data_IF_621046734292
#
_entry.id   IF_621046734292
#
_cell.length_a   1.000
_cell.length_b   1.000
_cell.length_c   1.000
_cell.angle_alpha   90.00
_cell.angle_beta   90.00
_cell.angle_gamma   90.00
#
_symmetry.space_group_name_H-M   'P 1'
#
loop_
_entity.id
_entity.type
_entity.pdbx_description
1 polymer ?
#
# COMPACT_ATOMS: atom_id res chain seq x y z
N UNK A 1 7.72 27.37 -5.04
CA UNK A 1 7.58 27.79 -4.14
C UNK A 1 6.38 28.51 -3.44
N UNK A 2 6.07 28.01 -2.09
CA UNK A 2 5.31 27.88 -1.44
C UNK A 2 4.40 29.86 -1.40
N UNK A 3 4.11 30.43 -2.10
CA UNK A 3 3.31 32.01 -1.55
C UNK A 3 2.90 32.30 -0.77
N UNK A 4 2.27 31.14 -0.47
CA UNK A 4 0.98 31.56 0.61
C UNK A 4 1.63 31.66 1.84
N UNK A 5 2.69 31.34 2.36
CA UNK A 5 3.89 31.60 3.64
C UNK A 5 3.86 32.96 3.45
N UNK A 6 4.34 33.49 2.17
CA UNK A 6 4.88 35.08 2.09
C UNK A 6 3.82 35.54 2.56
N UNK A 7 2.55 35.00 2.20
CA UNK A 7 0.89 36.07 2.19
C UNK A 7 0.72 35.98 3.79
N UNK A 8 1.47 34.81 4.69
CA UNK A 8 0.99 34.94 5.94
C UNK A 8 2.53 35.77 6.77
N UNK A 9 3.15 36.30 5.93
CA UNK A 9 4.58 36.53 6.52
C UNK A 9 5.37 36.14 7.84
N UNK A 10 5.37 34.76 7.20
CA UNK A 10 6.26 33.54 8.04
C UNK A 10 6.49 32.96 6.86
N UNK A 11 7.84 32.04 7.44
CA UNK A 11 8.64 30.91 6.63
C UNK A 11 8.14 29.77 7.21
N UNK A 12 7.84 28.44 5.87
CA UNK A 12 7.51 27.78 5.54
C UNK A 12 7.30 26.44 7.09
N UNK A 13 6.41 26.58 7.13
CA UNK A 13 6.14 25.69 8.71
C UNK A 13 4.93 24.50 8.64
N UNK A 14 4.92 23.33 9.12
CA UNK A 14 4.07 22.25 10.05
C UNK A 14 3.21 22.72 10.80
N UNK A 15 3.89 23.66 11.68
CA UNK A 15 3.19 24.02 12.90
C UNK A 15 1.54 24.85 12.69
N UNK A 16 0.51 24.11 13.12
CA UNK A 16 -0.89 24.87 12.51
C UNK A 16 -0.86 26.18 13.57
N UNK A 17 -0.66 25.92 14.81
CA UNK A 17 -0.10 27.00 15.46
C UNK A 17 0.60 28.25 15.16
N UNK A 18 1.55 27.90 14.80
CA UNK A 18 2.27 29.42 14.16
C UNK A 18 1.08 29.70 12.84
N UNK A 19 0.83 29.03 12.19
CA UNK A 19 -0.32 29.58 10.62
C UNK A 19 -0.81 30.31 11.41
N UNK A 20 -2.10 29.95 12.16
CA UNK A 20 -2.85 30.45 13.00
C UNK A 20 -2.77 31.75 13.66
N UNK A 21 -1.48 31.96 14.27
CA UNK A 21 -0.89 33.51 14.86
C UNK A 21 -0.84 34.56 14.01
N UNK A 22 -0.09 33.46 13.01
CA UNK A 22 0.10 34.53 11.76
C UNK A 22 -1.17 35.31 10.89
N UNK A 23 -2.12 34.28 10.67
CA UNK A 23 -3.41 35.06 10.17
C UNK A 23 -3.86 35.70 11.16
N UNK A 24 -3.98 35.47 12.38
CA UNK A 24 -4.72 35.90 12.95
C UNK A 24 -3.98 37.76 12.99
N UNK A 25 -2.88 37.58 13.02
CA UNK A 25 -2.16 39.05 13.25
C UNK A 25 -2.11 39.76 11.70
N UNK A 26 -2.27 39.05 10.66
CA UNK A 26 -2.70 39.85 9.23
C UNK A 26 -4.35 40.37 9.40
N UNK A 27 -5.09 39.09 9.99
CA UNK A 27 -6.50 39.72 10.01
C UNK A 27 -6.67 40.90 10.28
N UNK A 28 -6.25 41.46 10.87
CA UNK A 28 -6.14 42.53 11.66
C UNK A 28 -6.02 43.87 11.72
N UNK A 29 -4.63 43.71 10.21
CA UNK A 29 -4.30 44.45 9.77
C UNK A 29 -5.04 44.86 8.04
N UNK A 30 -6.12 43.74 8.00
CA UNK A 30 -6.62 43.76 6.19
C UNK A 30 -8.28 44.30 7.02
N UNK A 31 -9.13 44.82 6.30
CA UNK A 31 -10.28 45.18 6.96
C UNK A 31 -11.54 44.72 5.41
N UNK A 32 -12.14 43.66 5.69
CA UNK A 32 -12.77 43.35 5.03
C UNK A 32 -13.91 44.04 4.01
N UNK A 33 -14.17 45.27 4.89
CA UNK A 33 -14.54 46.01 4.20
C UNK A 33 -14.13 47.31 3.23
N UNK A 34 -12.80 47.39 3.48
CA UNK A 34 -11.57 48.25 2.62
C UNK A 34 -11.03 47.70 1.56
N UNK A 35 -10.71 46.16 1.79
CA UNK A 35 -9.75 45.41 1.24
C UNK A 35 -10.39 44.21 0.92
N UNK A 36 -11.84 44.39 0.08
CA UNK A 36 -12.32 42.48 0.30
C UNK A 36 -10.91 41.73 -0.55
N UNK A 37 -10.19 41.96 -1.76
CA UNK A 37 -9.23 41.24 -2.30
C UNK A 37 -8.29 40.99 -1.20
N UNK A 38 -8.11 41.40 -0.58
CA UNK A 38 -6.58 41.76 0.13
C UNK A 38 -7.09 40.13 1.57
N UNK A 39 -7.89 40.18 1.38
CA UNK A 39 -9.26 40.01 2.88
C UNK A 39 -9.21 38.03 2.05
N UNK A 40 -9.75 38.08 1.03
CA UNK A 40 -9.50 37.02 0.15
C UNK A 40 -8.55 36.22 -0.13
N UNK A 41 -7.74 37.01 -0.50
CA UNK A 41 -6.36 36.25 -0.64
C UNK A 41 -5.36 36.30 0.53
N UNK A 42 -5.63 36.33 1.89
CA UNK A 42 -5.26 36.03 2.80
C UNK A 42 -5.81 35.11 3.25
N UNK A 43 -7.20 34.75 3.43
CA UNK A 43 -7.86 33.63 3.56
C UNK A 43 -7.33 32.42 2.70
N UNK A 44 -7.55 32.34 1.50
CA UNK A 44 -6.71 31.60 0.43
C UNK A 44 -5.50 30.83 0.60
N UNK A 45 -4.53 32.02 1.34
CA UNK A 45 -3.09 31.60 2.03
C UNK A 45 -2.84 30.83 3.22
N UNK A 46 -4.12 31.07 3.70
CA UNK A 46 -4.40 30.63 5.22
C UNK A 46 -4.74 29.11 5.07
N UNK A 47 -5.91 28.87 4.39
CA UNK A 47 -6.42 27.73 3.92
C UNK A 47 -5.49 26.74 3.28
N UNK A 48 -4.24 26.82 2.42
CA UNK A 48 -3.31 26.15 1.81
C UNK A 48 -2.49 25.87 3.00
N UNK A 49 -2.40 27.08 3.33
CA UNK A 49 -1.04 26.97 4.35
C UNK A 49 -1.07 25.75 5.63
N UNK A 50 -2.88 25.82 5.87
CA UNK A 50 -3.36 24.32 6.96
C UNK A 50 -3.43 23.52 5.99
N UNK A 51 -3.60 23.42 4.96
CA UNK A 51 -3.44 22.31 4.23
C UNK A 51 -1.89 21.24 3.83
N UNK A 52 -1.19 22.48 3.80
CA UNK A 52 0.62 22.20 3.41
C UNK A 52 1.02 21.60 4.98
N UNK A 53 0.43 21.83 6.07
CA UNK A 53 0.43 21.31 7.29
C UNK A 53 -0.01 20.12 7.73
N UNK A 54 -1.07 19.59 7.14
CA UNK A 54 -1.86 18.70 7.33
C UNK A 54 -1.31 17.60 6.09
N UNK A 55 -0.90 17.85 5.16
CA UNK A 55 -0.31 16.72 4.47
C UNK A 55 0.70 16.02 5.52
N UNK A 56 0.11 14.86 5.93
CA UNK A 56 1.78 13.73 6.52
C UNK A 56 2.71 14.37 5.33
N UNK A 57 3.69 14.68 5.91
CA UNK A 57 5.40 14.27 5.22
C UNK A 57 4.36 12.63 5.20
N UNK A 58 4.08 12.26 3.55
CA UNK A 58 4.89 11.10 3.49
C UNK A 58 6.50 11.09 3.53
N UNK A 59 6.70 11.13 5.11
CA UNK A 59 8.29 10.79 4.93
C UNK A 59 8.09 8.79 4.35
N UNK A 60 9.21 8.49 4.01
CA UNK A 60 9.32 7.87 3.10
C UNK A 60 8.71 6.71 3.53
N UNK A 61 7.52 6.33 4.27
CA UNK A 61 7.56 4.79 5.38
C UNK A 61 8.57 4.03 5.09
N UNK A 62 9.20 3.94 5.66
CA UNK A 62 10.25 3.00 6.15
C UNK A 62 9.90 1.77 6.21
N UNK A 63 9.20 1.41 5.00
CA UNK A 63 8.65 -0.31 5.22
C UNK A 63 9.59 -0.90 5.64
N UNK A 64 9.06 -1.62 6.57
CA UNK A 64 9.97 -3.34 6.37
C UNK A 64 10.36 -3.79 5.10
N UNK A 65 11.25 -4.77 5.16
CA UNK A 65 11.80 -5.49 4.50
C UNK A 65 10.34 -6.66 4.05
N UNK A 66 9.96 -6.61 4.90
CA UNK A 66 8.57 -7.73 4.62
C UNK A 66 7.42 -7.08 4.02
N UNK A 67 7.03 -5.46 3.84
CA UNK A 67 6.36 -4.35 3.69
C UNK A 67 6.67 -4.54 2.39
N UNK A 68 7.91 -4.18 1.93
CA UNK A 68 8.27 -3.50 0.31
C UNK A 68 8.35 -5.17 -0.61
N UNK A 69 8.24 -6.21 0.09
CA UNK A 69 8.17 -7.41 -0.38
C UNK A 69 6.72 -7.34 -0.72
N UNK A 70 5.62 -7.56 -0.06
CA UNK A 70 3.99 -7.34 -0.08
C UNK A 70 3.80 -5.89 -1.09
N UNK A 71 4.55 -4.98 -0.75
CA UNK A 71 4.21 -3.92 -1.74
C UNK A 71 4.37 -4.25 -3.11
N UNK A 72 5.46 -5.04 -3.44
CA UNK A 72 5.90 -5.34 -4.78
C UNK A 72 5.19 -6.74 -5.34
N UNK A 73 4.32 -7.57 -4.56
CA UNK A 73 3.57 -8.13 -4.55
C UNK A 73 2.16 -7.70 -5.33
N UNK A 74 1.91 -6.68 -4.61
CA UNK A 74 0.97 -5.80 -4.90
C UNK A 74 0.72 -5.25 -6.37
N UNK A 75 1.94 -4.75 -6.37
CA UNK A 75 2.19 -3.86 -7.80
C UNK A 75 2.03 -5.40 -9.00
N UNK A 76 2.52 -6.73 -8.67
CA UNK A 76 2.65 -7.16 -9.84
C UNK A 76 1.14 -7.89 -9.51
N UNK A 77 0.77 -8.04 -9.05
CA UNK A 77 -1.29 -8.97 -8.64
C UNK A 77 -1.70 -7.87 -9.91
N UNK A 78 -1.82 -6.38 -9.72
CA UNK A 78 -2.39 -5.37 -10.48
C UNK A 78 -2.42 -5.61 -11.79
N UNK A 79 -1.06 -5.64 -12.28
CA UNK A 79 -0.86 -5.92 -13.79
C UNK A 79 -1.06 -7.72 -13.88
N UNK A 80 -2.68 -7.37 -14.94
CA UNK A 80 -2.99 -8.71 -15.37
C UNK A 80 -1.83 -9.58 -16.23
N UNK A 81 -0.99 -9.65 -16.64
CA UNK A 81 -0.21 -10.17 -17.92
C UNK A 81 0.65 -10.59 -16.85
N UNK A 82 1.34 -9.41 -16.20
CA UNK A 82 2.78 -10.06 -14.76
C UNK A 82 2.15 -11.28 -13.76
N UNK A 83 0.98 -10.40 -13.50
CA UNK A 83 0.07 -11.75 -12.46
C UNK A 83 -0.17 -13.06 -12.82
N UNK A 84 -0.58 -13.52 -14.31
CA UNK A 84 -0.46 -14.88 -14.87
C UNK A 84 1.11 -15.39 -15.07
N UNK A 85 1.96 -14.68 -15.25
CA UNK A 85 3.52 -15.17 -15.43
C UNK A 85 4.09 -15.95 -14.82
N UNK A 86 4.11 -17.13 -13.78
CA UNK A 86 5.27 -17.72 -13.21
C UNK A 86 6.56 -17.42 -12.83
N UNK A 87 7.12 -17.09 -13.62
CA UNK A 87 8.42 -16.80 -14.02
C UNK A 87 9.03 -15.15 -12.71
N UNK A 88 7.53 -14.49 -13.31
CA UNK A 88 7.48 -13.04 -12.44
C UNK A 88 7.56 -13.64 -10.76
N UNK A 89 6.46 -14.41 -10.48
CA UNK A 89 6.06 -14.76 -9.33
C UNK A 89 7.31 -15.32 -8.40
N UNK A 90 8.11 -16.39 -9.20
CA UNK A 90 9.38 -17.46 -8.83
C UNK A 90 10.68 -15.81 -9.15
N UNK A 91 10.72 -14.85 -9.52
CA UNK A 91 11.64 -14.19 -8.56
C UNK A 91 11.89 -13.68 -7.55
N UNK A 92 10.48 -13.11 -7.22
CA UNK A 92 10.06 -12.59 -5.90
C UNK A 92 9.77 -13.80 -4.75
N UNK A 93 9.72 -15.26 -5.46
CA UNK A 93 9.59 -16.00 -3.75
C UNK A 93 10.95 -16.85 -3.77
N UNK A 94 11.84 -16.33 -4.86
CA UNK A 94 13.53 -16.36 -4.88
C UNK A 94 14.33 -15.27 -4.39
N UNK A 95 13.87 -14.77 -3.52
CA UNK A 95 14.78 -13.44 -2.96
C UNK A 95 15.05 -14.15 -1.29
N UNK A 96 16.11 -13.53 -1.31
CA UNK A 96 16.50 -14.01 0.93
C UNK A 96 15.92 -13.73 1.67
N UNK A 97 14.92 -12.57 1.45
CA UNK A 97 13.12 -12.57 2.43
C UNK A 97 12.70 -13.52 2.46
N UNK A 98 12.58 -14.12 1.80
CA UNK A 98 11.63 -14.97 1.71
C UNK A 98 12.04 -16.85 2.21
N UNK A 99 13.56 -16.57 2.24
CA UNK A 99 14.10 -18.09 2.87
C UNK A 99 14.70 -17.52 4.40
N UNK A 100 14.92 -16.55 4.63
CA UNK A 100 15.58 -15.94 5.76
C UNK A 100 14.87 -16.63 7.07
N UNK A 101 15.16 -17.16 8.00
CA UNK A 101 15.11 -17.25 9.43
C UNK A 101 14.37 -16.40 9.98
N UNK A 102 15.16 -15.18 10.07
CA UNK A 102 14.60 -13.86 10.66
C UNK A 102 12.91 -13.15 10.29
N UNK A 103 13.04 -12.82 8.97
CA UNK A 103 11.94 -12.05 8.11
C UNK A 103 10.78 -13.09 7.96
N UNK A 104 11.61 -14.28 7.13
CA UNK A 104 10.40 -15.26 6.27
C UNK A 104 9.30 -15.59 7.05
N UNK A 105 9.12 -15.58 8.32
CA UNK A 105 8.05 -16.37 8.93
C UNK A 105 6.94 -14.67 8.97
N UNK A 106 7.42 -13.87 9.22
CA UNK A 106 7.08 -12.24 8.67
C UNK A 106 6.43 -12.33 7.18
N UNK A 107 7.32 -12.22 5.83
CA UNK A 107 6.40 -12.14 4.73
C UNK A 107 5.63 -13.47 4.68
N UNK A 108 5.92 -14.65 5.33
CA UNK A 108 4.80 -15.91 5.20
C UNK A 108 3.56 -15.40 5.64
N UNK A 109 3.37 -14.38 6.88
CA UNK A 109 2.15 -14.48 7.41
C UNK A 109 1.15 -13.48 6.63
N UNK A 110 2.34 -12.38 6.45
CA UNK A 110 1.57 -10.57 5.58
C UNK A 110 1.56 -11.23 3.63
N UNK A 111 1.90 -12.37 3.29
CA UNK A 111 1.92 -12.93 2.46
C UNK A 111 0.30 -13.64 2.16
N UNK A 112 0.14 -14.74 3.11
CA UNK A 112 -1.04 -15.19 3.35
C UNK A 112 -2.01 -14.57 3.44
N UNK A 113 -2.04 -13.13 4.37
CA UNK A 113 -2.82 -11.66 4.28
C UNK A 113 -3.47 -11.51 3.36
N UNK A 114 -2.31 -10.98 2.25
CA UNK A 114 -2.26 -10.18 1.07
C UNK A 114 -3.28 -11.14 0.27
N UNK A 115 -3.08 -12.66 0.32
CA UNK A 115 -3.87 -13.54 -0.69
C UNK A 115 -5.16 -13.60 -0.21
N UNK A 116 -5.92 -13.27 1.18
CA UNK A 116 -7.13 -12.88 1.36
C UNK A 116 -8.11 -12.36 0.19
N UNK A 117 -7.82 -11.45 -0.36
CA UNK A 117 -8.40 -10.50 -1.25
C UNK A 117 -7.71 -10.86 -2.68
N UNK A 118 -6.54 -11.14 -2.65
CA UNK A 118 -5.10 -11.58 -4.01
C UNK A 118 -5.53 -13.04 -4.40
N UNK A 119 -6.74 -13.58 -4.05
CA UNK A 119 -6.48 -15.54 -4.89
C UNK A 119 -6.53 -15.54 -5.90
N UNK A 120 -6.76 -14.42 -7.20
CA UNK A 120 -6.99 -15.02 -8.07
C UNK A 120 -5.36 -15.28 -9.26
N UNK A 121 -4.76 -16.19 -9.00
CA UNK A 121 -3.59 -16.80 -9.48
C UNK A 121 -3.68 -18.00 -10.57
N UNK A 122 -3.13 -18.31 -11.42
CA UNK A 122 -2.71 -19.39 -11.91
C UNK A 122 -2.50 -20.69 -11.17
N UNK A 123 -2.99 -22.04 -11.79
CA UNK A 123 -2.24 -23.15 -10.79
C UNK A 123 -0.94 -22.89 -10.92
N UNK A 124 -0.12 -23.20 -11.68
CA UNK A 124 1.13 -22.73 -11.56
C UNK A 124 2.33 -21.91 -10.59
N UNK A 125 1.42 -20.59 -10.38
CA UNK A 125 1.51 -19.93 -9.33
C UNK A 125 1.55 -20.70 -7.82
N UNK A 126 0.09 -21.24 -7.74
CA UNK A 126 -0.57 -21.56 -6.46
C UNK A 126 1.02 -22.74 -6.37
N UNK A 127 1.33 -23.63 -7.12
CA UNK A 127 2.27 -24.45 -6.94
C UNK A 127 3.45 -23.81 -5.98
N UNK A 128 3.77 -23.10 -6.85
CA UNK A 128 5.48 -22.10 -5.93
C UNK A 128 4.95 -21.13 -5.01
N UNK A 129 3.71 -20.77 -4.70
CA UNK A 129 3.13 -20.70 -3.20
C UNK A 129 3.65 -21.35 -2.43
N UNK A 130 2.76 -22.53 -2.45
CA UNK A 130 2.90 -23.73 -1.55
C UNK A 130 4.06 -24.52 -1.16
N UNK A 131 5.22 -24.57 -2.59
CA UNK A 131 6.53 -24.80 -2.24
C UNK A 131 7.28 -23.39 -1.84
N UNK A 132 7.24 -22.32 -1.22
CA UNK A 132 7.89 -21.19 -0.31
C UNK A 132 7.40 -21.65 0.52
N UNK A 133 5.88 -21.21 0.52
CA UNK A 133 5.24 -21.26 2.11
C UNK A 133 4.47 -22.30 2.98
N UNK A 134 5.03 -23.17 2.23
CA UNK A 134 4.15 -24.68 2.99
C UNK A 134 3.19 -24.89 3.34
N UNK A 135 1.94 -24.39 2.85
CA UNK A 135 0.56 -23.90 2.92
C UNK A 135 -0.13 -25.63 3.15
N UNK A 136 0.39 -26.70 2.17
CA UNK A 136 -0.78 -28.32 2.23
C UNK A 136 0.41 -28.90 3.71
N UNK A 137 1.46 -28.28 3.79
CA UNK A 137 2.28 -29.27 4.95
C UNK A 137 2.22 -28.61 5.92
N UNK A 138 1.69 -27.58 6.72
CA UNK A 138 1.30 -26.69 7.66
C UNK A 138 0.45 -26.22 8.43
N UNK A 139 -0.72 -26.97 7.85
CA UNK A 139 -2.42 -26.87 8.40
C UNK A 139 -2.64 -26.21 10.01
N UNK A 140 -1.85 -26.78 10.71
CA UNK A 140 -1.70 -27.22 12.38
C UNK A 140 -1.16 -25.45 13.10
N UNK A 141 -0.15 -24.98 12.08
CA UNK A 141 0.50 -24.03 12.42
C UNK A 141 -0.51 -23.11 11.05
N UNK A 142 -1.25 -23.15 10.52
CA UNK A 142 -1.92 -22.15 9.81
C UNK A 142 -3.32 -21.74 10.21
N UNK A 143 -3.92 -22.77 11.11
CA UNK A 143 -4.55 -22.73 11.81
C UNK A 143 -4.38 -22.24 13.12
N UNK A 144 -3.75 -21.79 14.19
CA UNK A 144 -3.33 -20.90 15.24
C UNK A 144 -3.44 -19.46 14.18
N UNK A 145 -3.32 -19.23 13.44
CA UNK A 145 -2.84 -17.85 12.86
C UNK A 145 -4.32 -17.28 11.97
N UNK A 146 -4.78 -17.86 10.96
CA UNK A 146 -5.84 -17.74 10.17
C UNK A 146 -7.27 -18.60 10.73
N UNK A 147 -8.69 -17.99 10.24
CA UNK A 147 -9.56 -18.62 10.42
C UNK A 147 -9.81 -19.95 9.71
N UNK A 148 -10.30 -21.07 10.18
CA UNK A 148 -10.49 -22.31 9.42
C UNK A 148 -11.18 -22.55 8.31
N UNK A 149 -11.95 -21.93 8.04
CA UNK A 149 -12.41 -21.39 6.35
C UNK A 149 -11.31 -20.83 5.42
N UNK A 150 -10.54 -20.37 6.20
CA UNK A 150 -9.55 -19.67 5.04
C UNK A 150 -8.47 -20.74 5.20
N UNK A 151 -8.01 -21.15 5.93
CA UNK A 151 -6.87 -22.37 5.43
C UNK A 151 -7.52 -23.41 4.67
N UNK A 152 -9.03 -23.78 5.06
CA UNK A 152 -9.72 -24.94 4.18
C UNK A 152 -9.64 -24.48 2.31
N UNK A 153 -9.68 -22.84 2.20
CA UNK A 153 -9.79 -22.54 0.95
C UNK A 153 -8.22 -22.33 0.80
N UNK A 154 -7.31 -22.31 1.20
CA UNK A 154 -5.84 -21.97 0.71
C UNK A 154 -5.60 -23.94 0.45
N UNK A 155 -5.99 -24.61 1.42
CA UNK A 155 -5.36 -25.88 1.26
C UNK A 155 -5.81 -26.56 -0.20
N UNK A 156 -7.54 -26.29 -0.35
CA UNK A 156 -8.31 -26.80 -1.72
C UNK A 156 -7.94 -25.90 -2.56
N UNK A 157 -7.36 -24.95 -3.38
CA UNK A 157 -7.16 -24.12 -4.23
C UNK A 157 -5.52 -24.57 -4.06
N UNK A 158 -4.90 -24.94 -3.85
CA UNK A 158 -3.67 -25.83 -3.62
C UNK A 158 -3.31 -27.50 -4.64
N UNK A 159 -4.27 -27.64 -3.38
CA UNK A 159 -4.68 -29.36 -3.97
C UNK A 159 -4.74 -29.54 -5.39
N UNK A 160 -6.25 -29.23 -5.49
CA UNK A 160 -7.25 -29.16 -6.61
C UNK A 160 -6.37 -28.28 -8.03
N UNK A 161 -5.50 -27.63 -7.73
CA UNK A 161 -4.77 -27.30 -8.89
C UNK A 161 -5.68 -25.52 -9.30
N UNK A 162 -5.77 -24.60 -8.08
CA UNK A 162 -6.68 -23.73 -8.87
C UNK A 162 -8.03 -23.80 -9.36
N UNK A 163 -9.10 -23.18 -8.78
CA UNK A 163 -10.12 -23.41 -9.77
C UNK A 163 -10.01 -22.38 -10.55
N UNK A 164 -8.81 -21.48 -11.04
CA UNK A 164 -9.06 -21.27 -12.47
C UNK A 164 -7.95 -21.32 -13.13
N UNK A 165 -7.87 -22.27 -13.82
CA UNK A 165 -7.20 -22.50 -15.52
C UNK A 165 -7.25 -21.82 -16.54
N UNK A 166 -6.69 -20.90 -16.09
CA UNK A 166 -6.83 -19.90 -17.12
C UNK A 166 -5.75 -20.40 -18.88
N UNK A 167 -5.17 -21.40 -18.92
CA UNK A 167 -5.16 -22.37 -20.01
C UNK A 167 -6.17 -22.55 -20.66
N UNK A 168 -7.32 -22.57 -20.42
CA UNK A 168 -8.43 -22.76 -20.89
C UNK A 168 -9.58 -21.69 -21.29
N UNK A 169 -8.22 -20.11 -21.37
CA UNK A 169 -8.72 -19.02 -21.98
C UNK A 169 -7.89 -18.75 -23.49
N UNK A 170 -7.01 -19.46 -23.53
CA UNK A 170 -5.62 -19.30 -24.55
C UNK A 170 -6.42 -20.31 -25.83
N UNK A 171 -7.85 -21.13 -25.81
CA UNK A 171 -7.79 -21.72 -26.46
C UNK A 171 -8.91 -21.36 -27.34
N UNK A 172 -9.24 -20.53 -27.12
CA UNK A 172 -11.10 -19.48 -27.89
C UNK A 172 -10.65 -18.41 -28.28
N UNK A 173 -8.91 -17.81 -29.50
CA UNK A 173 -9.16 -17.05 -29.76
C UNK A 173 -8.59 -17.59 -30.76
N UNK A 174 -9.15 -17.31 -31.79
CA UNK A 174 -9.41 -17.82 -33.62
C UNK A 174 -9.64 -17.47 -34.44
#
# INVERSE_FOLDING_TARGET
>A
MNDFFNTLGIEATKEEKKIKKAYRARLHAVNPEDDPDGFKRLREAYEEALKYARQKEEEPENLSPAEEFISRCEQLYKNFYRRIDEQEWEKLFSEDICISLESGEEVRQRFLVFLMENFRLPSPVWKKIDQTFSITGNRKELLELFPEPYVDFLQQVVRYNGALNYELFEGDVS
#
